data_IF_273856172335
#
_entry.id   IF_273856172335
#
_cell.length_a   1.000
_cell.length_b   1.000
_cell.length_c   1.000
_cell.angle_alpha   90.00
_cell.angle_beta   90.00
_cell.angle_gamma   90.00
#
_symmetry.space_group_name_H-M   'P 1'
#
loop_
_entity.id
_entity.type
_entity.pdbx_description
1 polymer ?
#
# COMPACT_ATOMS: atom_id res chain seq x y z
N UNK A 1 0.63 -10.36 -0.04
CA UNK A 1 1.37 -11.44 -1.17
C UNK A 1 1.20 -11.74 -2.10
N UNK A 2 2.02 -11.35 -2.79
CA UNK A 2 2.23 -12.35 -4.36
C UNK A 2 2.79 -13.24 -4.47
N UNK A 3 2.24 -14.46 -5.37
CA UNK A 3 2.68 -16.13 -6.03
C UNK A 3 1.89 -15.97 -7.03
N UNK A 4 2.66 -17.26 -8.14
CA UNK A 4 2.16 -17.25 -9.34
C UNK A 4 0.61 -17.52 -9.24
N UNK A 5 -0.09 -16.78 -10.15
CA UNK A 5 -1.43 -17.22 -10.75
C UNK A 5 -2.26 -16.06 -9.76
N UNK A 6 -1.26 -14.79 -8.91
CA UNK A 6 -2.02 -13.86 -8.40
C UNK A 6 -2.55 -12.75 -9.46
N UNK A 7 -2.98 -11.85 -9.45
CA UNK A 7 -3.92 -11.12 -10.85
C UNK A 7 -3.10 -9.56 -9.83
N UNK A 8 -2.83 -8.59 -10.45
CA UNK A 8 -2.43 -7.72 -10.08
C UNK A 8 -2.55 -6.28 -11.32
N UNK A 9 -3.04 -4.84 -10.69
CA UNK A 9 -3.24 -4.01 -11.39
C UNK A 9 -2.00 -3.62 -11.91
N UNK A 10 -1.99 -2.79 -13.11
CA UNK A 10 -0.86 -1.83 -13.67
C UNK A 10 -1.23 -0.67 -13.28
N UNK A 11 -0.15 0.29 -12.51
CA UNK A 11 0.10 1.39 -12.42
C UNK A 11 1.04 2.58 -13.04
N UNK A 12 1.09 2.01 -14.32
CA UNK A 12 1.96 2.71 -15.21
C UNK A 12 0.91 3.28 -16.67
N UNK A 13 1.52 3.77 -17.31
CA UNK A 13 1.07 4.18 -18.73
C UNK A 13 1.13 3.59 -19.99
N UNK A 14 2.04 2.05 -19.55
CA UNK A 14 2.45 1.38 -20.65
C UNK A 14 1.62 0.72 -21.46
N UNK A 15 0.26 0.78 -21.03
CA UNK A 15 -0.60 0.29 -21.77
C UNK A 15 -1.64 -1.21 -21.25
N UNK A 16 -1.00 -1.85 -20.67
CA UNK A 16 -1.27 -2.54 -19.82
C UNK A 16 -1.98 -2.52 -18.82
N UNK A 17 -3.06 -3.33 -18.50
CA UNK A 17 -4.40 -2.42 -17.07
C UNK A 17 -4.35 -3.88 -16.12
N UNK A 18 -4.15 -5.27 -16.79
CA UNK A 18 -3.89 -6.48 -15.91
C UNK A 18 -2.95 -7.06 -16.19
N UNK A 19 -2.33 -7.46 -15.13
CA UNK A 19 -1.29 -9.04 -14.79
C UNK A 19 -1.82 -9.45 -14.12
N UNK A 20 -1.32 -10.89 -14.95
CA UNK A 20 -0.91 -12.24 -14.11
C UNK A 20 0.41 -12.75 -13.73
N UNK A 21 0.43 -12.95 -12.21
CA UNK A 21 2.29 -13.24 -11.96
C UNK A 21 2.56 -14.78 -12.07
N UNK A 22 3.39 -15.38 -12.76
CA UNK A 22 3.63 -16.72 -13.64
C UNK A 22 4.74 -17.25 -12.73
N UNK A 23 5.91 -16.16 -12.63
CA UNK A 23 6.89 -16.62 -12.07
C UNK A 23 7.46 -15.19 -11.06
N UNK A 24 8.58 -15.50 -9.70
CA UNK A 24 9.15 -14.75 -8.85
C UNK A 24 10.61 -14.80 -9.25
N UNK A 25 11.30 -13.73 -9.78
CA UNK A 25 12.65 -13.87 -10.36
C UNK A 25 13.21 -13.56 -8.94
N UNK A 26 14.66 -14.04 -8.96
CA UNK A 26 15.81 -14.01 -7.88
C UNK A 26 15.67 -14.97 -6.76
N UNK A 27 14.72 -16.34 -7.07
CA UNK A 27 13.84 -16.88 -5.93
C UNK A 27 14.22 -18.37 -6.47
N UNK A 28 15.51 -19.46 -5.97
CA UNK A 28 15.04 -20.79 -6.19
C UNK A 28 14.06 -21.16 -5.74
N UNK A 29 13.69 -20.84 -4.77
CA UNK A 29 12.48 -21.24 -3.41
C UNK A 29 11.48 -20.38 -2.82
N UNK A 30 11.65 -18.79 -3.60
CA UNK A 30 10.24 -17.90 -2.66
C UNK A 30 9.19 -18.45 -2.94
N UNK A 31 8.01 -18.41 -2.12
CA UNK A 31 6.60 -18.79 -2.76
C UNK A 31 6.17 -17.71 -3.05
N UNK A 32 6.72 -16.46 -2.42
CA UNK A 32 5.68 -15.39 -1.81
C UNK A 32 7.07 -13.79 -2.35
N UNK A 33 6.21 -12.81 -3.04
CA UNK A 33 6.77 -11.79 -3.08
C UNK A 33 6.14 -10.78 -2.95
N UNK A 34 6.64 -9.59 -2.92
CA UNK A 34 6.70 -8.40 -1.89
C UNK A 34 7.10 -7.08 -2.75
N UNK A 35 6.25 -5.89 -2.16
CA UNK A 35 6.88 -4.29 -2.94
C UNK A 35 8.44 -4.80 -2.82
N UNK A 36 8.83 -4.42 -4.16
CA UNK A 36 9.99 -4.23 -4.22
C UNK A 36 10.47 -5.88 -5.26
N UNK A 37 9.63 -6.56 -5.48
CA UNK A 37 10.14 -7.75 -6.20
C UNK A 37 10.05 -7.68 -7.22
N UNK A 38 10.53 -8.73 -8.56
CA UNK A 38 10.79 -8.45 -9.72
C UNK A 38 9.68 -9.66 -10.05
N UNK A 39 8.38 -9.54 -10.87
CA UNK A 39 7.98 -10.71 -11.46
C UNK A 39 8.04 -11.12 -12.93
N UNK A 40 7.75 -11.96 -13.38
CA UNK A 40 7.39 -12.35 -14.60
C UNK A 40 5.69 -12.47 -14.72
N UNK A 41 5.17 -11.74 -15.53
CA UNK A 41 3.63 -11.65 -15.62
C UNK A 41 3.21 -11.59 -17.39
N UNK A 42 1.93 -12.54 -17.14
CA UNK A 42 1.38 -12.08 -18.50
C UNK A 42 0.41 -10.97 -18.60
N UNK A 43 0.50 -10.09 -19.19
CA UNK A 43 -1.12 -9.62 -19.59
C UNK A 43 -1.92 -10.21 -19.67
N UNK A 44 -2.90 -9.65 -18.76
CA UNK A 44 -4.08 -9.84 -19.28
C UNK A 44 -5.49 -8.97 -19.79
N UNK A 45 -5.37 -8.06 -19.52
CA UNK A 45 -5.79 -6.88 -20.26
C UNK A 45 -4.82 -5.29 -20.66
N UNK A 46 -5.21 -5.00 -21.84
CA UNK A 46 -4.36 -3.81 -22.58
C UNK A 46 -5.68 -3.12 -23.20
N UNK A 47 -5.05 -1.77 -23.23
CA UNK A 47 -5.27 -1.12 -23.99
C UNK A 47 -5.07 -0.98 -25.50
N UNK A 48 -6.03 -1.15 -26.63
CA UNK A 48 -5.69 -1.22 -27.91
C UNK A 48 -4.88 -0.31 -28.54
N UNK A 49 -3.54 -0.47 -29.19
CA UNK A 49 -2.88 0.35 -29.97
C UNK A 49 -1.76 0.90 -29.13
N UNK A 50 -1.68 0.15 -28.19
CA UNK A 50 -0.49 0.33 -27.38
C UNK A 50 0.29 -0.83 -27.91
N UNK A 51 2.03 -0.10 -27.27
CA UNK A 51 2.99 -1.45 -27.66
C UNK A 51 2.78 -2.21 -26.97
N UNK A 52 1.65 -2.87 -25.78
CA UNK A 52 1.67 -3.82 -25.43
C UNK A 52 0.76 -4.52 -25.42
N UNK A 53 0.54 -6.13 -26.08
CA UNK A 53 -0.40 -6.67 -25.83
C UNK A 53 -0.69 -7.43 -25.18
N UNK A 54 -2.30 -8.10 -25.20
CA UNK A 54 -2.46 -8.97 -24.62
C UNK A 54 -2.10 -10.41 -24.87
N UNK A 55 -1.63 -10.95 -23.74
CA UNK A 55 -1.01 -12.39 -23.75
C UNK A 55 0.44 -12.91 -23.59
N UNK A 56 1.00 -11.00 -24.00
CA UNK A 56 2.40 -10.61 -24.23
C UNK A 56 3.01 -11.17 -22.77
N UNK A 57 4.15 -11.62 -22.80
CA UNK A 57 4.66 -12.10 -21.55
C UNK A 57 5.55 -10.63 -20.86
N UNK A 58 5.77 -10.55 -20.07
CA UNK A 58 6.39 -9.27 -19.77
C UNK A 58 6.90 -9.53 -18.03
N UNK A 59 7.90 -8.68 -17.87
CA UNK A 59 8.71 -7.87 -16.26
C UNK A 59 8.00 -6.86 -15.93
N UNK A 60 7.51 -7.33 -14.31
CA UNK A 60 7.11 -6.45 -13.97
C UNK A 60 7.50 -5.90 -12.12
N UNK A 61 7.70 -4.85 -11.89
CA UNK A 61 7.74 -4.80 -10.20
C UNK A 61 6.47 -4.27 -9.18
N UNK A 62 6.79 -5.21 -8.31
CA UNK A 62 5.46 -5.22 -7.38
C UNK A 62 5.94 -3.49 -6.56
N UNK A 63 4.85 -2.66 -6.96
CA UNK A 63 4.79 -1.27 -6.18
C UNK A 63 3.71 -1.14 -5.10
N UNK A 64 2.62 -1.72 -5.22
CA UNK A 64 1.47 -1.90 -4.01
C UNK A 64 1.08 -3.49 -3.53
N UNK A 65 0.51 -3.70 -2.64
CA UNK A 65 0.30 -4.74 -2.18
C UNK A 65 -0.80 -4.80 -1.01
N UNK A 66 -1.41 -5.37 -0.87
CA UNK A 66 -2.45 -5.73 0.67
C UNK A 66 -1.61 -6.30 1.91
N UNK A 67 -0.89 -6.78 1.33
CA UNK A 67 0.05 -7.38 2.32
C UNK A 67 0.96 -6.19 3.64
N UNK A 68 0.42 -6.26 4.83
CA UNK A 68 1.43 -5.02 5.23
C UNK A 68 2.68 -5.07 5.28
N UNK A 69 3.46 -4.09 4.80
CA UNK A 69 5.30 -3.71 4.57
C UNK A 69 5.10 -2.90 6.25
N UNK A 70 6.25 -3.97 6.91
CA UNK A 70 6.74 -3.02 8.76
C UNK A 70 8.00 -2.61 8.42
N UNK A 71 7.77 -0.97 8.53
CA UNK A 71 9.30 -0.40 8.88
C UNK A 71 9.94 -0.68 10.16
N UNK A 72 11.28 -0.85 10.28
CA UNK A 72 12.35 -0.87 11.06
C UNK A 72 11.95 0.06 12.04
N UNK A 73 10.94 1.01 12.03
CA UNK A 73 10.39 2.17 12.87
C UNK A 73 9.28 1.72 13.65
N UNK A 74 8.80 0.41 12.94
CA UNK A 74 7.37 0.03 13.70
C UNK A 74 6.10 0.77 12.85
N UNK A 75 5.99 1.30 11.86
CA UNK A 75 5.21 1.67 11.24
C UNK A 75 4.76 0.66 10.44
N UNK A 76 3.61 0.83 9.54
CA UNK A 76 3.14 -0.49 8.80
C UNK A 76 2.09 0.34 7.62
N UNK A 77 2.58 -0.22 6.56
CA UNK A 77 2.38 0.52 4.93
C UNK A 77 1.24 -0.72 4.65
N UNK A 78 -0.06 -0.64 3.90
CA UNK A 78 -1.18 -1.53 3.55
C UNK A 78 -1.49 -0.32 2.23
N UNK A 79 -1.65 -1.29 1.22
CA UNK A 79 -2.28 -0.68 0.00
C UNK A 79 -3.92 -1.43 0.26
N UNK A 80 -4.32 -0.69 -0.83
CA UNK A 80 -6.06 -1.32 -0.83
C UNK A 80 -6.01 -2.91 -1.77
N UNK A 81 -5.18 -2.51 -2.82
CA UNK A 81 -5.02 -2.87 -4.36
C UNK A 81 -3.38 -3.99 -4.30
N UNK A 82 -3.04 -4.64 -4.96
CA UNK A 82 -1.98 -5.37 -5.55
C UNK A 82 -1.30 -4.77 -7.02
N UNK A 83 -0.41 -4.05 -7.18
CA UNK A 83 -0.28 -2.90 -8.45
C UNK A 83 1.38 -3.31 -8.48
N UNK A 84 1.47 -3.22 -9.99
CA UNK A 84 2.64 -3.26 -10.51
C UNK A 84 3.13 -2.22 -11.67
N UNK A 85 4.63 -1.87 -11.88
CA UNK A 85 4.44 -1.42 -12.73
C UNK A 85 5.64 -2.28 -13.56
N UNK A 86 5.34 -2.01 -15.00
CA UNK A 86 5.75 -2.80 -16.18
C UNK A 86 7.40 -2.10 -16.60
N UNK A 87 8.75 -3.11 -16.33
CA UNK A 87 9.73 -2.72 -16.79
C UNK A 87 10.32 -3.87 -18.17
N UNK A 88 11.46 -3.15 -18.68
CA UNK A 88 12.22 -3.48 -19.01
C UNK A 88 13.54 -4.84 -18.73
N UNK A 89 14.35 -4.89 -19.13
CA UNK A 89 15.28 -6.09 -18.67
C UNK A 89 16.31 -5.43 -17.81
N UNK A 90 16.79 -4.44 -18.04
CA UNK A 90 17.58 -3.60 -17.53
C UNK A 90 16.80 -3.15 -15.63
N UNK A 91 15.65 -3.05 -16.09
CA UNK A 91 15.03 -2.80 -14.57
C UNK A 91 14.24 -1.19 -14.90
N UNK A 92 14.22 -0.63 -16.30
CA UNK A 92 13.92 0.65 -16.28
C UNK A 92 11.92 0.39 -16.39
N UNK A 93 11.39 0.81 -16.30
CA UNK A 93 10.06 1.38 -16.43
C UNK A 93 9.57 1.29 -18.04
N UNK A 94 8.59 0.64 -18.51
CA UNK A 94 8.13 1.05 -20.10
C UNK A 94 7.26 2.13 -20.38
N UNK A 95 6.94 2.26 -18.63
CA UNK A 95 6.04 3.42 -18.84
C UNK A 95 6.57 4.82 -18.79
N UNK A 96 6.47 6.45 -19.00
CA UNK A 96 6.57 7.33 -18.87
C UNK A 96 5.99 7.65 -17.81
N UNK A 97 5.14 7.61 -16.97
CA UNK A 97 4.33 7.78 -15.70
C UNK A 97 3.91 6.45 -14.80
N UNK A 98 3.76 7.12 -13.82
CA UNK A 98 3.55 6.01 -12.84
C UNK A 98 2.10 6.39 -11.92
N UNK A 99 1.27 5.64 -11.31
CA UNK A 99 -0.04 6.10 -11.00
C UNK A 99 0.15 5.50 -9.36
N UNK A 100 -0.52 6.32 -8.74
CA UNK A 100 -0.83 6.09 -7.42
C UNK A 100 0.49 6.42 -6.19
N UNK A 101 0.36 6.42 -4.91
CA UNK A 101 1.06 6.96 -4.19
C UNK A 101 2.68 5.05 -3.85
N UNK A 102 4.08 5.52 -4.20
CA UNK A 102 4.59 4.94 -4.31
C UNK A 102 5.42 5.00 -3.00
N UNK A 103 5.91 3.62 -2.56
CA UNK A 103 6.76 3.78 -1.29
C UNK A 103 8.03 3.97 -1.70
N UNK A 104 8.95 4.63 -0.81
CA UNK A 104 10.33 5.65 -0.75
C UNK A 104 11.22 3.78 -0.48
N UNK A 105 11.14 3.19 0.00
CA UNK A 105 11.24 1.47 -0.08
C UNK A 105 11.84 1.28 -1.69
N UNK A 106 11.09 1.71 -2.61
CA UNK A 106 11.52 1.41 -3.70
C UNK A 106 13.08 1.93 -4.80
N UNK A 107 13.75 2.40 -4.03
CA UNK A 107 14.73 3.36 -3.63
C UNK A 107 15.96 2.43 -3.23
N UNK A 108 15.83 1.74 -2.09
CA UNK A 108 16.74 0.43 -1.26
C UNK A 108 16.99 -0.07 -2.53
N UNK A 109 15.72 -0.62 -3.62
CA UNK A 109 15.98 -1.84 -4.85
C UNK A 109 15.91 -1.74 -5.59
N UNK A 110 16.90 0.27 -5.87
CA UNK A 110 17.91 0.71 -7.10
C UNK A 110 16.52 0.96 -8.17
N UNK A 111 15.47 0.92 -7.84
CA UNK A 111 14.32 1.72 -8.55
C UNK A 111 14.07 3.12 -8.31
N UNK A 112 15.46 4.19 -8.31
CA UNK A 112 15.16 5.42 -8.46
C UNK A 112 14.08 6.08 -9.20
N UNK A 113 13.99 5.31 -10.64
CA UNK A 113 13.63 5.78 -11.54
C UNK A 113 11.82 6.11 -11.88
N UNK A 114 11.52 4.52 -11.07
CA UNK A 114 10.00 4.90 -11.34
C UNK A 114 9.38 5.34 -9.80
N UNK A 115 10.68 5.63 -8.50
CA UNK A 115 10.00 6.57 -7.49
C UNK A 115 9.90 7.94 -8.23
N UNK A 116 10.77 8.40 -8.92
CA UNK A 116 11.18 9.70 -9.69
C UNK A 116 9.70 9.91 -10.76
N UNK A 117 8.97 8.89 -11.15
CA UNK A 117 7.80 9.18 -12.00
C UNK A 117 6.51 9.27 -11.48
N UNK A 118 6.70 9.04 -10.27
CA UNK A 118 5.52 8.51 -9.23
C UNK A 118 5.13 10.57 -8.68
N UNK A 119 3.68 10.68 -8.36
CA UNK A 119 3.25 11.53 -7.70
C UNK A 119 3.60 11.82 -6.47
N UNK A 120 4.50 13.46 -5.81
CA UNK A 120 4.61 13.32 -4.49
C UNK A 120 4.14 13.24 -3.40
N UNK A 121 2.74 13.00 -3.65
CA UNK A 121 1.84 12.51 -2.58
C UNK A 121 1.25 11.43 -2.08
N UNK A 122 1.64 11.00 -1.07
CA UNK A 122 1.70 9.78 -0.34
C UNK A 122 0.23 9.74 0.20
N UNK A 123 -0.95 10.51 -0.33
CA UNK A 123 -2.05 10.37 0.36
C UNK A 123 -2.90 9.11 0.77
N UNK A 124 -2.49 8.11 0.36
CA UNK A 124 -3.09 6.70 0.53
C UNK A 124 -2.79 5.59 1.83
N UNK A 125 -1.45 6.02 2.51
CA UNK A 125 -1.53 5.54 3.44
C UNK A 125 -1.71 6.07 5.08
N UNK A 126 -2.94 4.83 5.23
CA UNK A 126 -3.50 5.15 6.68
C UNK A 126 -2.25 4.45 7.37
N UNK A 127 -1.65 5.69 7.66
CA UNK A 127 -0.66 4.92 8.96
C UNK A 127 -1.05 4.95 10.06
N UNK A 128 -2.07 4.25 10.74
CA UNK A 128 -2.40 3.68 12.04
C UNK A 128 -1.17 3.60 12.68
N UNK A 129 -1.00 4.37 13.81
CA UNK A 129 -0.31 4.60 14.26
C UNK A 129 -0.84 3.43 15.55
N UNK A 130 -0.59 2.81 16.39
CA UNK A 130 -0.82 1.54 17.37
C UNK A 130 0.34 2.72 18.42
N UNK A 131 0.03 3.82 18.50
CA UNK A 131 0.18 4.90 19.81
C UNK A 131 -0.78 4.56 20.75
N UNK A 132 -0.67 3.54 21.62
CA UNK A 132 -1.20 3.32 22.64
C UNK A 132 -0.66 4.66 23.68
N UNK A 133 -2.08 5.60 23.43
CA UNK A 133 -1.47 7.02 24.48
C UNK A 133 -1.81 6.57 25.38
N UNK A 134 -1.37 6.21 26.94
CA UNK A 134 -1.91 5.75 27.94
C UNK A 134 -2.57 7.22 28.06
N UNK A 135 -4.27 7.07 28.32
CA UNK A 135 -5.22 7.76 28.90
C UNK A 135 -5.24 8.06 30.08
N UNK A 136 -3.77 8.76 31.10
CA UNK A 136 -4.29 9.05 32.40
C UNK A 136 -4.89 10.10 32.43
N UNK A 137 -5.41 11.31 31.72
CA UNK A 137 -5.47 13.09 32.21
C UNK A 137 -6.47 13.06 31.11
N UNK A 138 -7.05 13.98 31.50
CA UNK A 138 -8.13 14.73 30.76
C UNK A 138 -7.72 15.84 29.75
N UNK A 139 -6.46 16.15 29.87
CA UNK A 139 -6.16 16.37 28.67
C UNK A 139 -5.58 15.89 27.56
N UNK A 140 -5.49 14.47 27.84
CA UNK A 140 -4.79 13.68 26.96
C UNK A 140 -6.19 13.29 25.97
N UNK A 141 -7.57 13.37 26.34
CA UNK A 141 -8.84 13.31 25.89
C UNK A 141 -9.54 13.81 25.15
N UNK A 142 -8.76 15.04 25.65
CA UNK A 142 -9.01 16.64 24.51
C UNK A 142 -8.38 16.60 23.12
N UNK A 143 -7.19 16.19 23.30
CA UNK A 143 -5.85 16.21 22.02
C UNK A 143 -6.12 14.82 20.89
N UNK A 144 -6.94 14.26 21.63
CA UNK A 144 -7.24 12.86 20.91
C UNK A 144 -8.04 13.00 19.76
N UNK A 145 -9.49 13.92 20.94
CA UNK A 145 -10.54 14.42 19.76
C UNK A 145 -10.41 15.39 19.19
N UNK A 146 -9.70 16.42 19.35
CA UNK A 146 -9.15 17.32 18.16
C UNK A 146 -8.52 16.90 17.09
N UNK A 147 -7.37 15.63 17.09
CA UNK A 147 -6.98 14.57 16.13
C UNK A 147 -7.83 13.93 15.44
N UNK A 148 -8.57 13.74 15.90
CA UNK A 148 -9.85 12.76 15.43
C UNK A 148 -10.61 13.65 14.41
N UNK A 149 -11.37 14.89 14.86
CA UNK A 149 -11.86 16.14 14.21
C UNK A 149 -10.84 16.31 12.75
N UNK A 150 -9.96 16.67 13.01
CA UNK A 150 -8.97 17.12 12.33
C UNK A 150 -8.92 15.98 10.66
N UNK A 151 -8.11 14.74 11.15
CA UNK A 151 -8.29 13.69 10.08
C UNK A 151 -9.23 13.52 9.37
N UNK A 152 -10.60 14.00 10.15
CA UNK A 152 -12.25 13.08 9.33
C UNK A 152 -12.32 14.29 8.17
N UNK A 153 -12.04 15.70 8.72
CA UNK A 153 -12.46 16.72 7.45
C UNK A 153 -11.32 17.00 6.25
N UNK A 154 -10.85 15.91 5.66
CA UNK A 154 -9.87 15.86 4.61
C UNK A 154 -10.26 14.73 3.63
N UNK A 155 -11.67 14.02 3.56
CA UNK A 155 -12.53 13.33 2.83
C UNK A 155 -12.93 13.80 2.37
N UNK A 156 -12.62 13.84 0.74
CA UNK A 156 -13.71 14.42 -0.01
C UNK A 156 -14.65 13.35 -0.20
N UNK A 157 -16.04 14.24 0.20
CA UNK A 157 -17.25 13.61 0.30
C UNK A 157 -17.58 13.33 -1.36
N UNK A 158 -17.68 11.84 -1.57
CA UNK A 158 -18.39 11.06 -2.19
C UNK A 158 -17.96 9.61 -2.32
N UNK A 159 -18.26 8.79 -1.19
CA UNK A 159 -18.16 7.29 -1.13
C UNK A 159 -19.61 7.25 -0.79
N UNK A 160 -20.77 6.59 -1.78
CA UNK A 160 -22.12 6.26 -1.94
C UNK A 160 -22.05 5.35 -0.32
N UNK A 161 -21.27 4.61 -0.33
CA UNK A 161 -21.35 3.13 0.47
C UNK A 161 -21.36 3.20 1.76
N UNK A 162 -20.91 4.77 2.56
CA UNK A 162 -21.05 5.59 3.95
C UNK A 162 -22.19 5.82 4.79
N UNK A 163 -23.46 6.05 3.68
CA UNK A 163 -24.86 6.01 3.89
C UNK A 163 -25.48 5.33 4.89
N UNK A 164 -25.46 4.30 4.37
CA UNK A 164 -26.25 3.12 4.79
C UNK A 164 -26.17 2.59 6.17
N UNK A 165 -25.46 2.48 7.16
CA UNK A 165 -25.33 2.03 8.01
C UNK A 165 -25.59 2.43 9.37
N UNK A 166 -26.58 2.51 10.02
CA UNK A 166 -26.74 3.15 11.09
C UNK A 166 -26.17 2.59 12.34
N UNK A 167 -26.34 3.41 13.71
CA UNK A 167 -25.32 3.67 14.66
C UNK A 167 -24.80 2.86 15.45
N UNK A 168 -23.45 2.09 16.43
CA UNK A 168 -23.53 1.17 17.05
C UNK A 168 -22.57 2.30 17.61
N UNK A 169 -23.03 1.91 19.00
CA UNK A 169 -22.04 2.80 20.15
C UNK A 169 -20.81 1.91 20.31
N UNK A 170 -19.56 2.27 20.54
CA UNK A 170 -18.36 1.77 20.96
C UNK A 170 -18.54 1.50 22.23
N UNK A 171 -18.29 0.27 23.06
CA UNK A 171 -18.35 -0.63 24.20
C UNK A 171 -16.63 -0.86 24.35
N UNK A 172 -16.35 -0.43 25.32
CA UNK A 172 -14.78 -0.75 25.86
C UNK A 172 -14.66 -1.69 26.84
N UNK A 173 -14.07 -2.38 26.27
CA UNK A 173 -13.51 -3.97 27.43
C UNK A 173 -12.29 -3.58 27.86
N UNK A 174 -12.34 -2.79 29.30
CA UNK A 174 -11.08 -2.88 30.03
C UNK A 174 -10.10 -3.86 30.86
N UNK A 175 -9.10 -4.77 30.38
CA UNK A 175 -8.73 -6.12 30.61
C UNK A 175 -8.30 -5.35 32.65
N UNK A 176 -8.62 -6.61 33.15
CA UNK A 176 -8.71 -6.59 34.97
C UNK A 176 -7.32 -6.16 34.92
N UNK A 177 -6.17 -6.17 34.49
CA UNK A 177 -5.09 -6.75 35.44
C UNK A 177 -3.89 -5.33 34.68
N UNK A 178 -3.76 -4.53 35.38
CA UNK A 178 -3.25 -2.87 35.23
C UNK A 178 -2.44 -3.10 36.13
N UNK A 179 -0.87 -3.12 35.91
CA UNK A 179 0.14 -3.29 37.35
C UNK A 179 -0.17 -1.58 37.54
N UNK A 180 0.45 -1.52 38.98
CA UNK A 180 -0.24 0.18 39.42
C UNK A 180 1.61 0.55 39.88
N UNK A 181 1.23 1.54 38.91
CA UNK A 181 2.71 2.67 38.55
C UNK A 181 3.16 3.92 39.65
N UNK A 182 3.33 3.98 40.40
CA UNK A 182 3.70 4.60 41.51
C UNK A 182 3.88 6.36 40.82
N UNK A 183 2.61 7.06 41.43
CA UNK A 183 2.82 8.61 40.83
C UNK A 183 4.26 9.08 41.10
N UNK A 184 5.32 9.87 39.94
CA UNK A 184 6.42 10.94 40.86
C UNK A 184 5.68 11.73 40.51
N UNK A 185 6.28 12.27 41.96
CA UNK A 185 6.55 13.91 42.31
C UNK A 185 6.34 14.91 40.48
#
# INVERSE_FOLDING_TARGET
MIQPQTHLNVADNSGARQLMCIRIIGASNRRYAHIGDVIVAVIKDAVLNMPLERSEVVRAIIVHTCKELKRDNGMIIRYDDNAAVVIDQEGNPKGTRVFGAIVRELRQFNFTKIVSLAPEFDLGVVAVPYHIVPATTKAAKKTAAILLERTVSILPIRNPLYRRWGGWTLRWNIPANMPKVPAAI
#
